data_IF_435314099186
#
_entry.id   IF_435314099186
#
_cell.length_a   1.000
_cell.length_b   1.000
_cell.length_c   1.000
_cell.angle_alpha   90.00
_cell.angle_beta   90.00
_cell.angle_gamma   90.00
#
_symmetry.space_group_name_H-M   'P 1'
#
loop_
_entity.id
_entity.type
_entity.pdbx_description
1 polymer ?
#
# COMPACT_ATOMS: atom_id res chain seq x y z
N UNK A 1 0.88 -12.80 -12.46
CA UNK A 1 1.09 -11.84 -11.27
C UNK A 1 1.48 -12.53 -10.31
N UNK A 2 2.82 -12.37 -9.41
CA UNK A 2 3.58 -12.97 -8.57
C UNK A 2 2.39 -13.24 -7.26
N UNK A 3 3.29 -13.81 -6.26
CA UNK A 3 2.32 -13.84 -4.63
C UNK A 3 2.51 -12.77 -3.90
N UNK A 4 3.57 -12.18 -4.05
CA UNK A 4 3.92 -10.92 -3.60
C UNK A 4 2.67 -9.63 -4.44
N UNK A 5 2.48 -9.92 -5.62
CA UNK A 5 1.92 -8.56 -6.26
C UNK A 5 -0.02 -9.14 -6.14
N UNK A 6 -0.07 -10.05 -6.00
CA UNK A 6 -1.96 -11.01 -5.30
C UNK A 6 -1.40 -10.19 -4.15
N UNK A 7 -0.58 -10.76 -3.13
CA UNK A 7 -0.79 -10.27 -1.28
C UNK A 7 -0.97 -8.61 -1.24
N UNK A 8 0.17 -7.53 -2.52
CA UNK A 8 -0.56 -6.19 -2.13
C UNK A 8 -1.89 -5.91 -2.42
N UNK A 9 -2.49 -6.20 -3.83
CA UNK A 9 -3.74 -6.10 -3.94
C UNK A 9 -4.57 -6.30 -3.01
N UNK A 10 -4.92 -7.78 -2.37
CA UNK A 10 -5.33 -7.85 -0.93
C UNK A 10 -5.31 -6.84 0.27
N UNK A 11 -4.25 -6.71 0.55
CA UNK A 11 -3.63 -5.80 1.45
C UNK A 11 -4.62 -4.36 0.90
N UNK A 12 -4.05 -3.96 -0.43
CA UNK A 12 -4.84 -2.64 -0.98
C UNK A 12 -6.40 -2.82 -0.87
N UNK A 13 -7.24 -3.92 -0.81
CA UNK A 13 -8.49 -4.19 -0.61
C UNK A 13 -8.96 -3.71 0.61
N UNK A 14 -7.98 -4.13 1.53
CA UNK A 14 -8.54 -4.46 2.80
C UNK A 14 -8.17 -2.98 3.40
N UNK A 15 -7.12 -2.20 3.45
CA UNK A 15 -7.13 -0.61 3.82
C UNK A 15 -8.30 -0.17 3.27
N UNK A 16 -8.18 0.15 1.62
CA UNK A 16 -9.07 0.64 0.96
C UNK A 16 -10.55 0.68 1.74
N UNK A 17 -10.96 -0.77 1.97
CA UNK A 17 -12.10 -0.89 2.22
C UNK A 17 -12.27 -0.50 3.91
N UNK A 18 -11.49 -0.52 4.68
CA UNK A 18 -10.99 -0.06 5.64
C UNK A 18 -11.31 1.52 5.93
N UNK A 19 -10.71 2.45 5.49
CA UNK A 19 -11.34 4.05 5.08
C UNK A 19 -12.06 4.31 4.77
N UNK A 20 -13.18 3.50 3.47
CA UNK A 20 -14.75 3.67 3.26
C UNK A 20 -15.44 3.26 4.80
N UNK A 21 -15.26 2.06 5.44
CA UNK A 21 -16.10 1.61 6.03
C UNK A 21 -15.77 2.75 7.53
N UNK A 22 -14.61 3.11 7.89
CA UNK A 22 -14.20 3.27 9.22
C UNK A 22 -14.13 2.37 9.95
N UNK A 23 -13.82 1.15 9.67
CA UNK A 23 -13.66 -0.09 10.76
C UNK A 23 -11.72 -0.33 10.44
N UNK A 24 -11.65 -1.58 11.48
CA UNK A 24 -10.38 -1.91 11.61
C UNK A 24 -9.95 -2.48 10.12
N UNK A 25 -8.48 -2.51 9.51
CA UNK A 25 -8.41 -3.16 8.64
C UNK A 25 -8.43 -4.73 8.15
N UNK A 26 -7.59 -4.66 9.76
CA UNK A 26 -7.24 -6.25 9.70
C UNK A 26 -8.30 -7.25 9.58
N UNK A 27 -9.54 -7.05 10.33
CA UNK A 27 -10.87 -7.65 10.23
C UNK A 27 -11.24 -7.64 8.69
N UNK A 28 -11.54 -6.61 7.89
CA UNK A 28 -11.62 -6.97 6.25
C UNK A 28 -10.48 -7.67 5.55
N UNK A 29 -9.35 -7.36 6.30
CA UNK A 29 -8.67 -8.80 5.54
C UNK A 29 -9.07 -9.92 5.89
N UNK A 30 -9.34 -10.17 7.27
CA UNK A 30 -9.75 -11.49 7.16
C UNK A 30 -11.28 -12.17 6.45
N UNK A 31 -12.27 -11.28 6.40
CA UNK A 31 -13.59 -11.07 5.28
C UNK A 31 -13.00 -11.61 3.45
N UNK A 32 -11.82 -10.76 3.29
CA UNK A 32 -11.17 -10.58 1.87
C UNK A 32 -10.82 -12.20 1.94
N UNK A 33 -9.93 -12.33 2.69
CA UNK A 33 -9.37 -13.48 2.47
C UNK A 33 -10.11 -15.04 2.71
N UNK A 34 -11.00 -15.00 3.63
CA UNK A 34 -12.30 -15.80 3.27
C UNK A 34 -12.89 -16.04 1.92
N UNK A 35 -13.45 -14.35 1.44
CA UNK A 35 -13.70 -14.85 0.15
C UNK A 35 -13.08 -15.49 -1.38
N UNK A 36 -11.90 -15.79 -0.78
CA UNK A 36 -10.56 -15.93 -1.77
C UNK A 36 -10.18 -17.66 -1.26
N UNK A 37 -10.82 -18.54 -0.33
CA UNK A 37 -10.59 -19.68 0.28
C UNK A 37 -9.84 -20.56 -0.88
N UNK A 38 -10.78 -20.86 -1.97
CA UNK A 38 -10.16 -21.62 -3.39
C UNK A 38 -9.00 -21.73 -4.17
N UNK A 39 -8.29 -20.43 -4.01
CA UNK A 39 -6.84 -20.04 -4.66
C UNK A 39 -5.46 -21.09 -4.48
N UNK A 40 -4.91 -21.25 -5.32
CA UNK A 40 -3.20 -21.77 -5.18
C UNK A 40 -2.29 -20.70 -4.35
N UNK A 41 -1.55 -20.73 -3.70
CA UNK A 41 -0.93 -20.53 -2.90
C UNK A 41 -1.36 -19.43 -1.91
N UNK A 42 -2.60 -19.60 -1.69
CA UNK A 42 -3.54 -18.41 -0.92
C UNK A 42 -3.03 -18.26 0.28
N UNK A 43 -2.42 -19.65 1.39
CA UNK A 43 -1.37 -19.58 2.42
C UNK A 43 -0.62 -18.10 2.25
N UNK A 44 0.91 -18.40 1.41
CA UNK A 44 1.91 -17.19 1.09
C UNK A 44 0.84 -15.61 1.03
N UNK A 45 0.29 -15.82 0.28
CA UNK A 45 -0.56 -14.43 -0.14
C UNK A 45 -1.50 -13.96 0.89
N UNK A 46 -1.91 -14.34 1.66
CA UNK A 46 -2.51 -14.40 3.22
C UNK A 46 -1.60 -13.72 4.04
N UNK A 47 -0.74 -14.31 4.44
CA UNK A 47 0.68 -14.45 4.94
C UNK A 47 0.75 -13.23 4.90
N UNK A 48 1.51 -12.83 3.63
CA UNK A 48 2.23 -11.50 3.17
C UNK A 48 1.24 -10.41 3.71
N UNK A 49 -0.21 -10.59 2.70
CA UNK A 49 -1.05 -9.39 2.86
C UNK A 49 -1.66 -9.13 4.32
N UNK A 50 -1.57 -9.54 5.49
CA UNK A 50 -1.77 -9.31 6.90
C UNK A 50 0.01 -8.86 7.15
N UNK A 51 0.81 -9.24 7.01
CA UNK A 51 2.47 -8.55 7.06
C UNK A 51 1.79 -6.90 6.78
N UNK A 52 1.61 -6.85 6.02
CA UNK A 52 1.77 -5.43 5.46
C UNK A 52 0.12 -5.02 6.14
N UNK A 53 -0.69 -5.42 5.84
CA UNK A 53 -1.86 -4.68 6.82
C UNK A 53 -1.86 -4.57 8.64
N UNK A 54 -1.07 -5.54 8.93
CA UNK A 54 -0.51 -5.49 10.44
C UNK A 54 0.38 -4.07 10.71
N UNK A 55 1.50 -4.11 9.86
CA UNK A 55 2.52 -3.24 9.52
C UNK A 55 1.76 -1.91 9.17
N UNK A 56 1.06 -1.09 8.69
CA UNK A 56 0.26 -0.40 8.19
C UNK A 56 -0.40 0.25 9.40
N UNK A 57 -0.84 -1.16 10.34
CA UNK A 57 -1.74 -0.41 11.29
C UNK A 57 -0.47 0.18 12.40
N UNK A 58 0.79 -0.61 12.39
CA UNK A 58 1.07 -0.51 13.53
C UNK A 58 1.95 1.03 13.65
N UNK A 59 2.54 0.91 11.96
CA UNK A 59 2.83 2.48 11.93
C UNK A 59 2.26 3.82 11.15
N UNK A 60 0.83 3.79 11.47
CA UNK A 60 -0.17 4.94 10.52
C UNK A 60 0.00 5.96 10.32
N UNK A 61 0.47 6.87 11.74
CA UNK A 61 0.81 7.64 11.83
C UNK A 61 1.92 8.03 10.93
N UNK A 62 3.09 7.41 11.11
CA UNK A 62 4.50 7.84 10.98
C UNK A 62 4.57 7.65 9.37
N UNK A 63 3.51 6.86 8.87
CA UNK A 63 3.10 6.55 7.13
C UNK A 63 2.82 7.45 6.60
N UNK A 64 1.36 8.31 7.33
CA UNK A 64 0.90 9.32 6.75
C UNK A 64 1.36 10.44 7.09
N UNK A 65 2.40 10.41 8.00
CA UNK A 65 2.72 11.72 8.04
C UNK A 65 4.11 12.48 6.92
N UNK A 66 4.69 10.68 6.40
CA UNK A 66 5.46 10.66 5.53
C UNK A 66 4.82 11.21 4.07
N UNK A 67 3.66 10.39 3.73
CA UNK A 67 3.24 11.30 2.71
C UNK A 67 3.15 12.38 2.85
N UNK A 68 1.97 13.01 3.78
CA UNK A 68 1.58 14.32 3.89
C UNK A 68 3.17 15.78 3.66
N UNK A 69 3.96 14.86 4.20
CA UNK A 69 5.59 15.86 3.67
C UNK A 69 5.80 16.13 2.74
N UNK A 70 5.72 14.88 1.93
CA UNK A 70 5.83 15.17 0.46
C UNK A 70 4.91 15.34 -0.49
N UNK A 71 3.30 15.29 -0.11
CA UNK A 71 2.73 15.88 -1.22
C UNK A 71 2.45 17.18 -1.50
N UNK A 72 2.68 18.38 -0.88
CA UNK A 72 3.27 19.68 -0.69
C UNK A 72 2.11 20.38 -1.42
N UNK A 73 0.90 19.84 -2.65
CA UNK A 73 -0.05 20.26 -3.02
C UNK A 73 -1.23 19.70 -2.46
N UNK A 74 -1.68 18.61 -2.10
CA UNK A 74 -2.36 18.18 -1.54
C UNK A 74 -2.58 17.36 0.12
N UNK A 75 -3.57 17.74 0.48
CA UNK A 75 -3.72 17.54 1.93
C UNK A 75 -3.87 15.67 1.39
N UNK A 76 -3.81 14.75 2.33
CA UNK A 76 -4.10 13.37 2.30
C UNK A 76 -5.77 12.68 2.12
N UNK A 77 -6.21 13.84 2.94
CA UNK A 77 -7.59 13.40 2.62
C UNK A 77 -8.26 13.58 1.54
N UNK A 78 -7.62 14.63 0.86
CA UNK A 78 -7.82 14.73 -0.85
C UNK A 78 -7.58 14.07 -1.69
N UNK A 79 -6.52 13.06 -1.53
CA UNK A 79 -6.34 12.17 -2.72
C UNK A 79 -7.87 11.06 -2.57
N UNK A 80 -7.67 10.32 -3.94
CA UNK A 80 -8.47 9.22 -4.37
C UNK A 80 -8.36 8.59 -3.26
N UNK A 81 -9.16 7.52 -2.74
CA UNK A 81 -9.17 6.59 -1.33
C UNK A 81 -8.34 5.56 -1.84
N UNK A 82 -8.43 5.12 -3.32
CA UNK A 82 -7.32 4.04 -3.92
C UNK A 82 -6.14 4.31 -3.77
N UNK A 83 -5.47 5.67 -4.49
CA UNK A 83 -4.44 6.38 -4.19
C UNK A 83 -3.53 6.41 -3.02
N UNK A 84 -4.62 6.95 -1.98
CA UNK A 84 -3.91 6.90 -0.67
C UNK A 84 -3.89 5.51 0.19
N UNK A 85 -4.74 4.30 -0.10
CA UNK A 85 -4.38 3.05 0.35
C UNK A 85 -2.94 2.71 -0.89
N UNK A 86 -2.97 2.87 -1.70
CA UNK A 86 -1.94 2.41 -2.80
C UNK A 86 -0.10 2.40 -1.76
N UNK A 87 -0.40 4.25 -1.87
CA UNK A 87 0.63 4.69 -1.01
C UNK A 87 0.94 4.31 0.35
N UNK A 88 0.03 3.95 1.23
CA UNK A 88 0.26 3.24 2.76
C UNK A 88 0.85 2.09 2.45
N UNK A 89 0.75 1.35 1.61
CA UNK A 89 0.89 0.18 1.59
C UNK A 89 2.55 0.23 0.92
N UNK A 90 2.47 0.87 -0.48
CA UNK A 90 4.19 1.33 -0.71
C UNK A 90 5.31 1.49 0.13
N UNK A 91 4.80 2.61 0.70
CA UNK A 91 5.36 3.42 1.70
C UNK A 91 5.67 2.58 3.11
N UNK A 92 4.70 1.59 3.55
CA UNK A 92 4.89 0.74 4.49
C UNK A 92 5.97 0.02 3.74
N UNK A 93 6.15 -1.05 3.05
CA UNK A 93 6.89 -1.38 2.23
C UNK A 93 8.36 -0.97 2.05
N UNK A 94 8.69 0.78 1.96
CA UNK A 94 9.69 1.14 1.42
C UNK A 94 10.29 1.83 3.08
N UNK A 95 9.69 1.64 4.11
CA UNK A 95 10.32 2.37 5.21
C UNK A 95 10.57 0.76 6.29
N UNK A 96 9.63 -0.01 6.12
CA UNK A 96 9.75 -0.65 7.08
C UNK A 96 9.66 -2.13 6.76
N UNK A 97 9.86 -2.57 5.21
CA UNK A 97 10.28 -3.84 4.97
C UNK A 97 11.65 -3.97 4.34
N UNK A 98 12.44 -4.63 4.62
CA UNK A 98 14.09 -4.49 4.22
C UNK A 98 14.21 -5.71 2.71
N UNK A 99 13.15 -6.72 3.22
CA UNK A 99 13.19 -7.65 1.83
C UNK A 99 12.61 -7.25 0.53
N UNK A 100 12.22 -5.84 0.54
CA UNK A 100 11.69 -5.31 -0.74
C UNK A 100 11.92 -4.20 -1.04
N UNK A 101 13.19 -4.75 -2.00
CA UNK A 101 14.24 -3.25 -2.59
C UNK A 101 13.03 -2.00 -3.28
N UNK A 102 13.31 -0.77 -2.79
CA UNK A 102 12.61 0.12 -2.78
C UNK A 102 11.98 0.50 -4.41
N UNK A 103 12.90 0.36 -5.47
CA UNK A 103 12.42 -0.04 -6.90
C UNK A 103 11.25 -0.82 -7.42
N UNK A 104 11.52 -1.73 -6.63
CA UNK A 104 9.97 -2.92 -6.59
C UNK A 104 8.99 -2.46 -6.12
N UNK A 105 8.93 -2.19 -4.60
CA UNK A 105 8.16 -1.24 -4.44
C UNK A 105 7.43 -0.08 -5.16
N UNK A 106 8.35 0.76 -5.25
CA UNK A 106 7.49 1.58 -6.42
C UNK A 106 6.92 1.72 -7.74
N UNK A 107 7.39 0.23 -8.16
CA UNK A 107 6.99 -0.15 -9.37
C UNK A 107 5.77 -0.46 -9.08
N UNK A 108 5.24 -1.59 -8.52
CA UNK A 108 4.02 -2.33 -8.52
C UNK A 108 3.11 -0.93 -7.81
N UNK A 109 3.57 -0.14 -7.27
CA UNK A 109 2.30 0.79 -6.85
C UNK A 109 1.96 1.50 -8.20
N UNK A 110 2.71 2.10 -8.66
CA UNK A 110 2.47 2.43 -9.78
C UNK A 110 1.75 1.74 -10.85
N UNK A 111 2.21 0.31 -10.92
CA UNK A 111 0.90 0.27 -11.80
C UNK A 111 -0.40 -0.65 -10.98
N UNK A 112 -0.22 -0.59 -9.79
CA UNK A 112 -1.04 -0.31 -8.87
C UNK A 112 -2.66 0.78 -9.47
N UNK A 113 -1.97 2.00 -9.70
CA UNK A 113 -1.94 3.13 -9.57
C UNK A 113 -2.49 3.50 -10.87
N UNK A 114 -1.85 3.12 -12.09
CA UNK A 114 -2.70 3.01 -13.30
C UNK A 114 -3.67 1.94 -13.56
N UNK A 115 -3.42 1.12 -12.93
CA UNK A 115 -4.51 -0.55 -12.42
C UNK A 115 -6.18 0.13 -12.40
N UNK A 116 -6.26 0.88 -10.98
CA UNK A 116 -7.28 1.24 -10.52
C UNK A 116 -7.56 2.57 -10.11
N UNK A 117 -6.92 3.68 -10.65
CA UNK A 117 -6.93 5.04 -10.92
C UNK A 117 -6.96 5.37 -12.31
N UNK A 118 -5.80 6.50 -12.29
CA UNK A 118 -5.65 7.19 -13.47
C UNK A 118 -3.85 7.25 -14.03
N UNK A 119 -3.83 7.24 -15.08
CA UNK A 119 -2.66 7.38 -16.13
C UNK A 119 -1.71 8.91 -14.42
N UNK A 120 -2.83 9.93 -14.53
CA UNK A 120 -1.78 10.97 -13.27
C UNK A 120 -1.78 10.82 -12.30
N UNK A 121 -2.30 9.86 -11.76
CA UNK A 121 -2.16 8.72 -10.23
C UNK A 121 -0.79 8.08 -10.60
N UNK A 122 -0.72 7.14 -11.07
CA UNK A 122 0.77 6.57 -11.87
C UNK A 122 2.10 7.65 -11.23
N UNK A 123 2.06 8.92 -12.12
CA UNK A 123 2.81 9.76 -12.17
C UNK A 123 3.37 10.13 -10.90
N UNK A 124 2.11 10.59 -9.90
CA UNK A 124 1.80 10.82 -8.66
C UNK A 124 2.55 10.14 -7.84
N UNK A 125 2.15 8.98 -8.01
CA UNK A 125 2.61 8.45 -6.77
C UNK A 125 3.81 7.58 -6.85
N UNK A 126 4.99 7.65 -8.75
CA UNK A 126 5.49 7.61 -8.40
C UNK A 126 6.71 8.24 -8.24
N UNK A 127 6.32 9.52 -8.60
CA UNK A 127 7.26 11.04 -7.81
C UNK A 127 7.38 11.13 -6.13
N UNK A 128 5.88 10.75 -5.71
CA UNK A 128 5.59 10.88 -4.44
C UNK A 128 7.11 9.92 -3.63
N UNK A 129 6.60 8.57 -4.37
CA UNK A 129 7.41 7.28 -3.66
C UNK A 129 8.94 8.03 -3.97
N UNK A 130 9.56 8.09 -4.74
CA UNK A 130 10.81 8.07 -5.14
C UNK A 130 11.45 9.10 -4.02
N UNK A 131 10.91 10.22 -3.59
CA UNK A 131 10.86 11.16 -2.83
C UNK A 131 11.15 10.82 -1.42
N UNK A 132 10.64 10.04 -1.19
CA UNK A 132 10.18 9.45 0.48
C UNK A 132 11.41 7.82 0.36
N UNK A 133 11.75 7.74 -0.67
CA UNK A 133 13.03 6.35 -0.90
C UNK A 133 14.13 7.35 -0.56
N UNK A 134 14.78 8.04 -1.43
CA UNK A 134 15.72 9.06 -1.43
C UNK A 134 16.15 9.91 -0.08
N UNK A 135 15.48 9.73 0.89
CA UNK A 135 15.24 10.20 1.92
C UNK A 135 16.36 8.69 2.73
N UNK A 136 15.57 7.44 2.80
CA UNK A 136 17.04 6.68 3.30
C UNK A 136 17.76 6.70 3.01
N UNK A 137 18.73 6.58 1.56
CA UNK A 137 20.28 6.38 1.18
C UNK A 137 20.58 7.88 1.75
N UNK A 138 19.46 8.91 2.60
CA UNK A 138 20.40 9.98 2.75
C UNK A 138 21.52 9.80 4.41
N UNK A 139 20.83 8.66 5.06
CA UNK A 139 21.76 8.34 6.52
C UNK A 139 22.87 7.84 6.62
#
# INVERSE_FOLDING_TARGET
MSSRTKSRKMALDAIFAADMRKQNPSELLDVTATAQEDRQNQEEIVGYARQIVEGIVNSHADIDDRIASFSHKWSIDRMPAVDRAILRVAVWEILFNEEVPDPVAIAEAVELAKEYSTEESGLFVNGLLAAISGTKTAK
#
